data_IF_950553540025
#
_entry.id   IF_950553540025
#
_cell.length_a   1.000
_cell.length_b   1.000
_cell.length_c   1.000
_cell.angle_alpha   90.00
_cell.angle_beta   90.00
_cell.angle_gamma   90.00
#
_symmetry.space_group_name_H-M   'P 1'
#
loop_
_entity.id
_entity.type
_entity.pdbx_description
1 polymer ?
#
# COMPACT_ATOMS: atom_id res chain seq x y z
N UNK A 1 -15.36 12.15 6.22
CA UNK A 1 -14.39 11.67 6.82
C UNK A 1 -12.89 12.50 6.81
N UNK A 2 -12.31 12.30 7.58
CA UNK A 2 -10.76 12.53 7.98
C UNK A 2 -9.55 11.99 7.35
N UNK A 3 -8.69 12.46 6.16
CA UNK A 3 -7.60 11.49 6.02
C UNK A 3 -6.58 12.19 6.66
N UNK A 4 -5.67 11.54 7.10
CA UNK A 4 -4.55 12.17 7.62
C UNK A 4 -3.26 11.40 6.81
N UNK A 5 -2.38 12.01 6.39
CA UNK A 5 -1.54 11.78 5.38
C UNK A 5 -0.36 11.97 5.93
N UNK A 6 0.55 10.83 6.55
CA UNK A 6 2.32 10.95 6.68
C UNK A 6 2.90 9.83 5.62
N UNK A 7 3.99 11.11 5.49
CA UNK A 7 5.45 10.40 5.13
C UNK A 7 6.81 10.77 5.76
N UNK A 8 7.29 9.54 5.62
CA UNK A 8 8.72 10.27 6.13
C UNK A 8 9.41 9.75 5.00
N UNK A 9 10.13 11.14 4.81
CA UNK A 9 10.82 11.39 4.08
C UNK A 9 11.46 12.56 4.18
N UNK A 10 13.41 12.53 4.34
CA UNK A 10 14.16 14.08 4.11
C UNK A 10 14.35 14.97 2.87
N UNK A 11 13.85 15.98 2.84
CA UNK A 11 14.21 16.86 1.99
C UNK A 11 15.47 17.24 2.03
N UNK A 12 15.90 18.03 -0.05
CA UNK A 12 17.10 18.95 0.41
C UNK A 12 16.17 20.69 1.23
N UNK A 13 17.87 21.49 1.11
CA UNK A 13 17.30 22.48 1.76
C UNK A 13 16.44 23.12 0.21
N UNK A 14 15.24 24.12 0.92
CA UNK A 14 14.42 24.89 0.36
C UNK A 14 12.93 24.00 -0.41
N UNK A 15 12.94 22.43 0.33
CA UNK A 15 12.36 21.54 -0.73
C UNK A 15 11.04 21.22 0.18
N UNK A 16 9.95 21.20 -0.30
CA UNK A 16 8.74 20.67 0.53
C UNK A 16 7.86 19.58 -0.60
N UNK A 17 7.13 18.80 0.38
CA UNK A 17 6.33 17.92 -0.39
C UNK A 17 5.28 17.92 -0.18
N UNK A 18 4.22 18.02 -1.86
CA UNK A 18 3.04 18.18 -1.79
C UNK A 18 2.44 16.67 -2.37
N UNK A 19 1.46 16.58 -1.71
CA UNK A 19 -0.15 15.37 -1.98
C UNK A 19 -0.73 15.96 -3.38
N UNK A 20 -1.13 15.28 -4.24
CA UNK A 20 -1.78 15.42 -5.55
C UNK A 20 -2.56 13.80 -5.86
N UNK A 21 -3.52 14.52 -6.52
CA UNK A 21 -4.59 13.25 -6.55
C UNK A 21 -5.78 13.43 -7.64
N UNK A 22 -6.31 12.49 -8.11
CA UNK A 22 -7.43 12.71 -8.97
C UNK A 22 -8.89 13.22 -8.14
N UNK A 23 -8.89 13.83 -7.12
CA UNK A 23 -10.22 14.60 -6.37
C UNK A 23 -9.88 16.11 -6.20
N UNK A 24 -10.92 16.62 -6.18
CA UNK A 24 -10.72 18.19 -5.85
C UNK A 24 -9.97 18.89 -4.47
N UNK A 25 -9.99 17.64 -3.36
CA UNK A 25 -9.40 17.76 -1.94
C UNK A 25 -7.28 18.17 -2.39
N UNK A 26 -7.13 16.76 -3.45
CA UNK A 26 -5.61 16.85 -3.99
C UNK A 26 -5.73 17.21 -4.83
N UNK A 27 -6.21 18.46 -4.92
CA UNK A 27 -5.65 19.57 -6.58
C UNK A 27 -6.38 19.13 -7.65
N UNK A 28 -7.22 17.53 -8.20
CA UNK A 28 -6.97 17.14 -9.43
C UNK A 28 -6.21 16.60 -10.56
N UNK A 29 -4.75 16.28 -9.99
CA UNK A 29 -3.96 16.40 -11.01
C UNK A 29 -3.09 17.75 -11.00
N UNK A 30 -3.66 18.74 -10.43
CA UNK A 30 -3.02 19.93 -11.11
C UNK A 30 -2.20 20.30 -10.02
N UNK A 31 -0.94 20.54 -10.50
CA UNK A 31 0.95 21.03 -9.21
C UNK A 31 0.33 22.27 -8.67
N UNK A 32 -0.31 23.06 -9.05
CA UNK A 32 -0.39 24.57 -8.42
C UNK A 32 -1.65 24.26 -6.96
N UNK A 33 -2.11 23.47 -7.39
CA UNK A 33 -3.58 23.14 -6.02
C UNK A 33 -2.84 21.87 -5.67
N UNK A 34 -1.62 21.16 -5.78
CA UNK A 34 -1.26 19.84 -5.03
C UNK A 34 -1.23 20.60 -3.25
N UNK A 35 -1.34 19.51 -2.68
CA UNK A 35 -1.78 20.10 -1.10
C UNK A 35 -0.52 20.04 -0.07
N UNK A 36 0.12 20.79 -0.29
CA UNK A 36 1.51 21.08 0.73
C UNK A 36 1.57 20.65 2.30
N UNK A 37 2.36 19.91 2.77
CA UNK A 37 2.63 18.65 3.73
C UNK A 37 3.41 19.20 4.70
N UNK A 38 3.53 19.18 5.63
CA UNK A 38 3.86 20.26 7.19
C UNK A 38 4.96 19.10 7.97
N UNK A 39 5.92 19.46 8.35
CA UNK A 39 7.15 18.81 9.17
C UNK A 39 7.54 20.12 10.17
N UNK A 40 7.38 19.43 11.56
CA UNK A 40 8.07 19.80 12.86
C UNK A 40 9.69 19.31 13.24
N UNK A 41 9.61 18.34 12.55
CA UNK A 41 11.26 17.68 13.03
C UNK A 41 12.23 17.34 11.54
N UNK A 42 11.51 17.99 9.69
CA UNK A 42 12.36 17.87 9.04
C UNK A 42 12.11 16.44 7.96
N UNK A 43 11.62 15.04 8.52
CA UNK A 43 11.81 13.87 8.75
C UNK A 43 10.19 13.47 8.14
N UNK A 44 9.22 13.72 8.89
CA UNK A 44 7.96 13.40 8.96
C UNK A 44 6.79 14.80 8.57
N UNK A 45 6.70 14.19 7.47
CA UNK A 45 5.43 15.14 6.60
C UNK A 45 4.53 14.55 6.52
N UNK A 46 3.54 16.01 7.29
CA UNK A 46 2.18 15.63 7.19
C UNK A 46 1.26 16.44 6.80
N UNK A 47 0.08 15.88 6.05
CA UNK A 47 -1.10 16.24 5.35
C UNK A 47 -2.64 15.99 6.23
N UNK A 48 -3.64 17.09 6.44
CA UNK A 48 -4.97 16.10 6.65
C UNK A 48 -5.88 16.77 5.48
N UNK A 49 -6.77 16.03 4.98
CA UNK A 49 -7.86 16.62 4.46
C UNK A 49 -9.45 15.72 4.69
N UNK A 50 -10.23 16.71 4.74
CA UNK A 50 -11.91 16.75 4.89
C UNK A 50 -12.46 15.56 3.95
N UNK A 51 -12.63 14.66 3.46
CA UNK A 51 -12.96 14.23 2.35
C UNK A 51 -14.79 14.33 2.85
N UNK A 52 -15.70 15.63 1.93
CA UNK A 52 -17.51 15.14 2.03
C UNK A 52 -17.55 13.84 2.01
N UNK A 53 -17.30 13.11 0.81
CA UNK A 53 -18.21 11.86 0.44
C UNK A 53 -17.21 10.69 0.09
N UNK A 54 -17.66 10.09 0.70
CA UNK A 54 -16.63 8.39 0.59
C UNK A 54 -16.73 8.13 -0.93
N UNK A 55 -15.05 8.11 -1.58
CA UNK A 55 -15.10 7.49 -3.22
C UNK A 55 -13.31 6.79 -3.33
N UNK A 56 -13.40 6.34 -4.43
CA UNK A 56 -11.95 5.75 -4.79
C UNK A 56 -11.19 7.39 -4.61
N UNK A 57 -10.15 7.73 -4.46
CA UNK A 57 -8.76 8.34 -4.10
C UNK A 57 -7.70 7.85 -4.82
N UNK A 58 -7.04 8.59 -5.61
CA UNK A 58 -5.82 7.75 -6.35
C UNK A 58 -4.85 8.76 -6.15
N UNK A 59 -3.60 9.20 -5.75
CA UNK A 59 -2.91 10.27 -5.11
C UNK A 59 -1.35 9.78 -5.24
N UNK A 60 -0.59 10.72 -5.37
CA UNK A 60 0.76 10.49 -5.65
C UNK A 60 1.69 12.17 -4.65
N UNK A 61 3.13 11.57 -3.82
CA UNK A 61 3.68 12.76 -3.62
C UNK A 61 4.61 13.58 -4.46
N UNK A 62 4.91 13.98 -4.40
CA UNK A 62 5.69 15.33 -5.36
C UNK A 62 6.72 15.98 -4.53
N UNK A 63 8.36 16.21 -4.87
CA UNK A 63 8.94 17.21 -4.04
C UNK A 63 8.79 18.02 -5.03
N UNK A 64 8.64 19.46 -4.79
CA UNK A 64 8.58 21.01 -5.05
C UNK A 64 9.85 22.01 -4.43
N UNK A 65 10.51 22.52 -5.49
CA UNK A 65 11.55 23.30 -5.02
C UNK A 65 11.47 25.02 -5.73
N UNK A 66 10.98 25.85 -5.07
CA UNK A 66 10.28 26.75 -5.87
C UNK A 66 9.38 26.88 -7.15
N UNK A 67 8.40 26.12 -6.62
CA UNK A 67 7.19 26.30 -7.14
C UNK A 67 7.03 24.87 -8.28
N UNK A 68 8.58 24.62 -8.80
CA UNK A 68 8.46 23.68 -9.33
C UNK A 68 8.72 21.94 -8.84
N UNK A 69 8.41 21.14 -9.72
CA UNK A 69 8.58 19.69 -9.85
C UNK A 69 9.61 18.84 -10.10
N UNK A 70 10.86 18.78 -8.92
CA UNK A 70 11.97 18.53 -9.01
C UNK A 70 12.08 16.88 -8.52
N UNK A 71 11.15 16.22 -8.15
CA UNK A 71 10.94 14.35 -8.03
C UNK A 71 9.41 14.33 -7.68
N UNK A 72 9.26 12.96 -8.39
CA UNK A 72 7.65 12.78 -8.33
C UNK A 72 7.59 11.27 -8.05
N UNK A 73 6.79 10.28 -7.05
CA UNK A 73 6.80 9.34 -6.89
C UNK A 73 6.44 8.31 -8.64
N UNK A 74 6.81 6.95 -8.50
CA UNK A 74 6.40 6.32 -9.49
C UNK A 74 4.89 6.21 -9.73
N UNK A 75 4.08 6.78 -10.61
CA UNK A 75 2.95 6.59 -11.21
C UNK A 75 2.70 5.57 -11.57
N UNK A 76 3.27 4.72 -12.57
CA UNK A 76 2.96 3.51 -13.34
C UNK A 76 2.29 2.36 -12.38
N UNK A 77 2.12 2.69 -11.16
CA UNK A 77 0.81 1.71 -10.57
C UNK A 77 1.00 3.32 -9.45
N UNK A 78 -0.61 3.38 -9.52
CA UNK A 78 -1.31 5.00 -8.61
C UNK A 78 -1.44 3.87 -7.06
N UNK A 79 -0.78 5.13 -5.63
CA UNK A 79 -1.76 4.79 -4.37
C UNK A 79 -2.93 4.85 -4.77
N UNK A 80 -4.34 3.59 -4.34
CA UNK A 80 -5.18 3.81 -4.41
C UNK A 80 -5.89 3.14 -2.54
N UNK A 81 -6.83 4.57 -2.52
CA UNK A 81 -7.76 4.57 -1.51
C UNK A 81 -9.05 4.16 -1.55
N UNK A 82 -9.71 2.72 -1.05
CA UNK A 82 -11.59 2.99 -1.41
C UNK A 82 -11.85 2.93 -0.41
N UNK A 83 -12.99 3.80 -0.66
CA UNK A 83 -14.27 4.06 0.90
C UNK A 83 -15.24 3.53 0.23
N UNK A 84 -16.47 2.94 1.13
CA UNK A 84 -17.11 2.72 0.98
C UNK A 84 -18.29 3.80 2.16
N UNK A 85 -19.68 4.01 1.71
CA UNK A 85 -20.65 4.85 2.48
C UNK A 85 -20.57 4.44 3.79
N UNK A 86 -19.81 2.73 4.68
CA UNK A 86 -19.48 2.86 5.62
C UNK A 86 -18.60 3.59 6.43
N UNK A 87 -17.72 4.80 5.54
CA UNK A 87 -16.03 4.93 5.82
C UNK A 87 -16.96 6.40 6.43
N UNK A 88 -17.94 6.94 6.06
CA UNK A 88 -18.21 8.52 6.05
C UNK A 88 -18.22 9.67 7.13
N UNK A 89 -17.99 8.69 8.78
CA UNK A 89 -17.48 9.24 9.63
C UNK A 89 -16.23 9.01 10.31
N UNK A 90 -15.54 8.25 9.68
CA UNK A 90 -14.09 7.52 10.04
C UNK A 90 -12.98 8.47 9.74
N UNK A 91 -12.52 8.46 10.51
CA UNK A 91 -10.61 8.95 10.43
C UNK A 91 -9.68 7.63 9.97
N UNK A 92 -9.07 8.14 8.72
CA UNK A 92 -7.93 7.88 8.53
C UNK A 92 -6.24 8.01 8.61
N UNK A 93 -5.61 7.31 9.18
CA UNK A 93 -4.01 7.54 9.42
C UNK A 93 -3.42 6.65 8.67
N UNK A 94 -2.54 7.11 7.38
CA UNK A 94 -1.89 6.31 6.75
C UNK A 94 -0.60 7.06 6.74
N UNK A 95 0.18 5.97 6.75
CA UNK A 95 1.65 6.22 6.94
C UNK A 95 2.00 5.56 5.85
N UNK A 96 2.66 6.68 4.75
CA UNK A 96 3.65 6.08 3.75
C UNK A 96 4.99 5.77 3.69
N UNK A 97 5.30 5.49 2.55
CA UNK A 97 6.87 5.33 2.36
C UNK A 97 7.04 5.69 1.09
N UNK A 98 8.14 6.37 0.08
CA UNK A 98 8.13 6.96 -0.59
C UNK A 98 8.02 5.87 -1.73
N UNK A 99 7.92 5.93 -2.97
CA UNK A 99 8.08 5.17 -3.83
C UNK A 99 8.81 5.42 -5.39
N UNK A 100 9.63 5.44 -4.97
CA UNK A 100 10.40 5.23 -6.25
C UNK A 100 10.18 3.79 -7.31
N UNK A 101 10.77 4.33 -8.51
CA UNK A 101 10.43 3.16 -9.88
C UNK A 101 11.09 2.09 -9.49
N UNK A 102 10.44 0.57 -9.71
CA UNK A 102 11.07 -0.53 -8.98
C UNK A 102 11.77 -0.80 -10.01
N UNK A 103 12.71 -1.22 -10.07
CA UNK A 103 13.73 -2.41 -10.74
C UNK A 103 13.08 -3.13 -11.65
N UNK A 104 12.30 -4.13 -11.47
CA UNK A 104 11.17 -4.48 -12.19
C UNK A 104 9.80 -4.30 -12.51
N UNK A 105 9.83 -2.86 -12.45
CA UNK A 105 8.54 -1.79 -12.80
C UNK A 105 7.62 -2.71 -14.12
N UNK A 106 8.22 -3.70 -14.95
CA UNK A 106 7.88 -4.24 -15.79
C UNK A 106 6.45 -5.46 -15.46
N UNK A 107 6.69 -5.52 -14.43
CA UNK A 107 5.96 -6.57 -13.51
C UNK A 107 4.85 -6.04 -13.00
N UNK A 108 4.17 -5.16 -13.29
CA UNK A 108 2.82 -4.01 -13.05
C UNK A 108 2.26 -3.67 -14.21
N UNK A 109 2.56 -3.81 -15.44
CA UNK A 109 2.53 -4.09 -17.06
C UNK A 109 1.15 -4.84 -16.99
N UNK A 110 0.16 -4.72 -17.74
CA UNK A 110 -0.94 -5.38 -18.30
C UNK A 110 -1.07 -6.93 -18.34
N UNK A 111 0.74 -7.04 -19.30
CA UNK A 111 1.18 -8.08 -19.91
C UNK A 111 1.54 -9.27 -18.56
N UNK A 112 2.12 -8.66 -17.48
CA UNK A 112 1.83 -9.17 -16.42
C UNK A 112 0.43 -9.47 -15.43
N UNK A 113 -0.03 -8.13 -14.71
CA UNK A 113 -0.83 -8.03 -13.95
C UNK A 113 -2.52 -8.91 -14.31
N UNK A 114 -2.74 -8.48 -15.88
CA UNK A 114 -3.92 -9.16 -16.40
C UNK A 114 -3.62 -10.40 -17.58
N UNK A 115 -2.54 -10.36 -17.70
CA UNK A 115 -2.50 -11.92 -18.67
C UNK A 115 -1.58 -12.95 -17.85
N UNK A 116 -0.11 -12.78 -17.74
CA UNK A 116 0.53 -13.96 -17.08
C UNK A 116 0.26 -14.45 -15.83
N UNK A 117 0.32 -13.03 -15.02
CA UNK A 117 0.18 -13.50 -13.55
C UNK A 117 -0.62 -12.48 -12.91
N UNK A 118 -2.40 -12.97 -13.77
CA UNK A 118 -3.26 -12.45 -13.63
C UNK A 118 -4.46 -13.75 -12.74
N UNK A 119 -4.85 -12.39 -11.77
CA UNK A 119 -5.74 -13.21 -10.42
C UNK A 119 -6.89 -13.00 -11.11
N UNK A 120 -7.94 -14.06 -11.80
CA UNK A 120 -8.60 -14.17 -12.36
C UNK A 120 -10.01 -14.34 -11.45
N UNK A 121 -10.10 -14.44 -10.51
CA UNK A 121 -10.86 -14.54 -9.26
C UNK A 121 -10.02 -13.96 -7.98
N UNK A 122 -10.13 -12.71 -7.85
CA UNK A 122 -9.31 -11.90 -6.88
C UNK A 122 -10.95 -12.03 -5.50
N UNK A 123 -9.74 -11.53 -4.92
CA UNK A 123 -10.64 -12.02 -3.26
C UNK A 123 -11.28 -10.47 -3.18
N UNK A 124 -12.28 -10.51 -2.06
CA UNK A 124 -13.03 -9.30 -1.80
C UNK A 124 -12.35 -8.43 -1.02
N UNK A 125 -12.77 -6.71 -0.80
CA UNK A 125 -12.13 -6.16 0.32
C UNK A 125 -12.06 -6.80 1.77
N UNK A 126 -11.28 -6.74 2.55
CA UNK A 126 -11.21 -7.09 3.61
C UNK A 126 -12.05 -6.59 4.67
N UNK A 127 -12.47 -7.21 5.35
CA UNK A 127 -13.64 -6.88 6.63
C UNK A 127 -13.12 -5.58 7.25
N UNK A 128 -14.19 -4.62 7.57
CA UNK A 128 -13.94 -3.34 7.79
C UNK A 128 -14.49 -3.71 9.70
N UNK A 129 -13.04 -3.10 10.56
CA UNK A 129 -13.27 -3.07 12.34
C UNK A 129 -13.36 -1.73 12.75
N UNK A 130 -13.98 -1.58 13.83
CA UNK A 130 -14.19 -0.27 14.54
C UNK A 130 -12.80 0.24 14.39
N UNK A 131 -12.12 -0.12 15.20
CA UNK A 131 -10.73 -0.09 15.10
C UNK A 131 -9.52 -0.67 14.21
N UNK A 132 -9.27 -0.40 12.87
CA UNK A 132 -8.50 -1.26 11.94
C UNK A 132 -7.25 -0.74 11.37
N UNK A 133 -6.04 -1.77 11.76
CA UNK A 133 -5.42 -1.95 11.18
C UNK A 133 -5.01 -2.36 9.95
N UNK A 134 -4.70 -1.71 8.93
CA UNK A 134 -4.83 -1.80 7.63
C UNK A 134 -3.10 -2.25 6.96
N UNK A 135 -2.26 -3.25 6.65
CA UNK A 135 -1.01 -3.18 5.45
C UNK A 135 -1.36 -3.54 4.09
N UNK A 136 -0.89 -2.44 3.39
CA UNK A 136 -1.18 -2.34 2.57
C UNK A 136 0.74 -2.33 1.73
N UNK A 137 0.64 -3.99 0.67
CA UNK A 137 1.98 -3.70 0.11
C UNK A 137 1.85 -4.59 -1.58
N UNK A 138 3.16 -4.04 -2.20
CA UNK A 138 2.96 -4.53 -3.87
C UNK A 138 3.64 -5.87 -3.40
N UNK A 139 3.59 -6.76 -4.21
CA UNK A 139 3.96 -8.01 -4.79
C UNK A 139 3.44 -8.66 -6.16
N UNK A 140 3.96 -7.92 -7.05
CA UNK A 140 3.33 -8.31 -8.32
C UNK A 140 3.72 -9.67 -8.71
N UNK A 141 4.65 -10.19 -8.22
CA UNK A 141 5.25 -11.63 -8.42
C UNK A 141 4.30 -12.64 -8.27
N UNK A 142 3.68 -12.61 -7.78
CA UNK A 142 2.56 -13.52 -6.80
C UNK A 142 1.45 -14.31 -7.96
N UNK A 143 1.25 -15.50 -8.64
CA UNK A 143 0.47 -16.12 -9.29
C UNK A 143 -0.66 -16.38 -8.77
N UNK A 144 -1.86 -16.45 -9.12
CA UNK A 144 -3.01 -17.28 -8.96
C UNK A 144 -3.23 -18.20 -7.93
N UNK A 145 -2.53 -19.08 -7.67
CA UNK A 145 -2.07 -20.80 -6.42
C UNK A 145 -1.84 -20.01 -5.28
N UNK A 146 -1.04 -18.68 -5.31
CA UNK A 146 -0.52 -18.24 -3.80
C UNK A 146 -1.27 -16.88 -4.03
N UNK A 147 -0.82 -16.78 -2.48
CA UNK A 147 -1.34 -15.33 -1.93
C UNK A 147 -0.26 -14.86 -1.24
N UNK A 148 0.07 -13.76 -1.40
CA UNK A 148 0.73 -13.06 0.46
C UNK A 148 -0.43 -13.32 1.69
N UNK A 149 1.05 -13.63 2.91
CA UNK A 149 0.05 -13.59 3.54
C UNK A 149 0.96 -12.86 5.29
N UNK A 150 0.17 -12.63 5.78
CA UNK A 150 0.76 -11.77 7.34
C UNK A 150 1.15 -12.74 8.54
N UNK A 151 2.33 -12.94 9.22
CA UNK A 151 2.29 -14.24 10.48
C UNK A 151 3.72 -13.35 11.05
N UNK A 152 3.00 -13.17 12.23
CA UNK A 152 3.48 -12.54 13.77
C UNK A 152 3.55 -12.89 15.13
N UNK A 153 3.72 -11.96 15.76
CA UNK A 153 4.40 -12.44 17.11
C UNK A 153 3.21 -12.20 18.54
N UNK A 154 2.22 -12.02 17.58
CA UNK A 154 0.81 -11.90 18.74
C UNK A 154 -0.28 -13.00 18.16
N UNK A 155 -1.33 -13.48 18.96
CA UNK A 155 -2.39 -14.22 19.21
C UNK A 155 -3.11 -14.17 17.50
N UNK A 156 -3.48 -13.02 17.08
CA UNK A 156 -4.12 -12.49 16.07
C UNK A 156 -3.58 -12.87 15.11
N UNK A 157 -1.98 -12.75 14.56
CA UNK A 157 -1.34 -13.10 13.60
C UNK A 157 -1.09 -14.65 13.81
N UNK A 158 -0.81 -15.27 14.98
CA UNK A 158 -0.71 -16.98 14.93
C UNK A 158 0.61 -17.50 15.78
N UNK A 159 1.27 -16.42 16.48
CA UNK A 159 1.97 -16.54 17.38
C UNK A 159 3.65 -17.19 16.35
N UNK A 160 3.81 -16.54 14.99
CA UNK A 160 4.74 -16.94 14.22
C UNK A 160 4.10 -18.57 13.81
N UNK A 161 3.19 -19.03 14.02
CA UNK A 161 3.02 -20.32 13.29
C UNK A 161 2.09 -20.24 12.28
N UNK A 162 2.82 -20.38 11.02
CA UNK A 162 2.42 -20.36 9.72
C UNK A 162 1.18 -20.39 9.02
N UNK A 163 0.50 -21.97 9.71
CA UNK A 163 -0.53 -22.62 9.37
C UNK A 163 -1.67 -21.33 9.56
N UNK A 164 -1.33 -20.17 10.62
CA UNK A 164 -2.64 -19.23 11.59
C UNK A 164 -2.39 -18.03 11.00
N UNK A 165 -1.54 -17.91 10.15
CA UNK A 165 -1.25 -17.00 8.79
C UNK A 165 -2.50 -16.02 8.46
N UNK A 166 -2.80 -14.69 7.96
CA UNK A 166 -4.02 -13.82 7.93
C UNK A 166 -3.37 -14.09 6.42
N UNK A 167 -4.55 -14.42 5.30
CA UNK A 167 -4.52 -14.09 4.19
C UNK A 167 -4.58 -13.16 3.66
N UNK A 168 -3.79 -12.31 2.46
CA UNK A 168 -4.13 -10.67 2.43
C UNK A 168 -4.93 -11.03 0.93
N UNK A 169 -5.79 -9.60 0.77
CA UNK A 169 -6.63 -9.71 -0.87
C UNK A 169 -5.82 -9.48 -1.39
N UNK A 170 -5.83 -9.54 -2.73
CA UNK A 170 -5.48 -9.32 -3.87
C UNK A 170 -6.66 -8.31 -4.97
N UNK A 171 -7.90 -7.78 -4.24
CA UNK A 171 -8.86 -6.79 -4.70
C UNK A 171 -8.05 -5.46 -5.49
N UNK A 172 -7.06 -5.15 -5.22
CA UNK A 172 -6.21 -4.29 -5.86
C UNK A 172 -5.08 -4.25 -6.95
N UNK A 173 -5.02 -6.07 -6.95
CA UNK A 173 -3.84 -6.59 -7.33
C UNK A 173 -3.03 -5.80 -8.99
N UNK A 174 -1.86 -5.64 -8.49
CA UNK A 174 -0.31 -6.34 -7.84
C UNK A 174 -0.38 -5.86 -6.60
N UNK A 175 -1.18 -4.83 -6.00
CA UNK A 175 -1.42 -4.17 -4.17
C UNK A 175 -2.21 -5.22 -3.47
N UNK A 176 -1.72 -6.07 -2.73
CA UNK A 176 -2.53 -6.62 -1.60
C UNK A 176 -2.66 -5.52 -0.26
N UNK A 177 -3.96 -6.53 0.22
CA UNK A 177 -4.12 -5.93 1.75
C UNK A 177 -4.85 -6.82 2.51
N UNK A 178 -4.95 -6.30 3.66
CA UNK A 178 -5.31 -6.98 5.03
C UNK A 178 -5.44 -5.85 6.06
N UNK A 179 -7.02 -5.98 6.31
CA UNK A 179 -7.43 -5.20 7.68
C UNK A 179 -7.29 -6.04 8.32
N UNK A 180 -7.45 -5.65 9.91
CA UNK A 180 -6.79 -6.25 11.08
C UNK A 180 -7.88 -5.49 12.08
N UNK A 181 -8.38 -6.35 12.98
CA UNK A 181 -8.48 -5.78 14.31
C UNK A 181 -8.00 -5.55 15.49
N UNK A 182 -7.36 -4.00 15.33
CA UNK A 182 -6.00 -3.27 15.92
C UNK A 182 -6.65 -3.82 17.92
N UNK A 183 -7.87 -3.90 18.33
CA UNK A 183 -8.22 -4.35 19.90
C UNK A 183 -7.59 -5.90 20.09
N UNK A 184 -7.23 -7.06 18.95
CA UNK A 184 -6.94 -7.83 18.94
C UNK A 184 -5.30 -7.97 18.88
N UNK A 185 -5.03 -7.18 18.67
CA UNK A 185 -3.25 -6.69 18.49
C UNK A 185 -2.47 -6.63 19.45
N UNK A 186 -1.56 -7.35 19.95
CA UNK A 186 -0.35 -7.32 21.06
C UNK A 186 0.52 -6.21 20.72
N UNK A 187 0.89 -4.67 20.84
CA UNK A 187 1.86 -4.21 20.63
C UNK A 187 3.34 -3.99 21.27
N UNK A 188 4.72 -4.27 21.21
CA UNK A 188 5.04 -3.58 19.81
C UNK A 188 4.83 -5.16 18.82
N UNK A 189 4.50 -4.77 17.63
CA UNK A 189 3.43 -5.67 16.65
C UNK A 189 5.03 -6.15 15.91
N UNK A 190 5.41 -7.57 15.84
CA UNK A 190 6.23 -7.98 14.55
C UNK A 190 5.76 -8.91 13.91
N UNK A 191 6.13 -8.63 12.65
CA UNK A 191 5.81 -9.46 11.74
C UNK A 191 6.20 -9.49 11.03
N UNK A 192 6.35 -11.46 9.34
CA UNK A 192 6.82 -10.93 8.34
C UNK A 192 5.64 -11.30 7.42
N UNK A 193 5.73 -11.03 5.64
CA UNK A 193 5.51 -11.50 4.94
C UNK A 193 5.50 -12.80 4.83
N UNK A 194 4.53 -13.98 4.23
CA UNK A 194 4.36 -15.03 3.53
C UNK A 194 4.19 -15.67 2.28
N UNK A 195 4.74 -15.86 2.06
CA UNK A 195 4.52 -16.20 0.14
C UNK A 195 3.36 -17.78 0.69
N UNK A 196 1.96 -17.82 0.86
CA UNK A 196 0.79 -18.54 0.76
C UNK A 196 0.63 -19.50 -0.37
N UNK A 197 0.42 -21.07 -0.38
CA UNK A 197 -0.24 -21.61 -0.90
C UNK A 197 -1.65 -21.75 -1.06
N UNK A 198 -2.17 -21.31 -1.95
CA UNK A 198 -4.00 -21.75 -1.37
C UNK A 198 -4.25 -23.10 -1.49
N UNK A 199 -3.88 -23.85 -1.94
CA UNK A 199 -4.11 -25.34 -2.09
C UNK A 199 -3.65 -26.01 -1.17
N UNK A 200 -2.61 -26.07 -0.83
CA UNK A 200 -1.75 -27.01 0.08
C UNK A 200 -2.03 -26.60 1.36
N UNK A 201 -2.27 -25.53 1.60
CA UNK A 201 -2.66 -24.46 2.71
C UNK A 201 -1.28 -24.24 3.72
N UNK A 202 -0.53 -23.97 3.08
CA UNK A 202 0.74 -23.94 3.83
C UNK A 202 2.14 -22.60 3.39
N UNK A 203 2.90 -22.13 4.14
CA UNK A 203 3.59 -21.47 3.61
C UNK A 203 4.92 -21.79 3.16
N UNK A 204 4.99 -21.19 2.25
CA UNK A 204 6.20 -21.48 0.90
C UNK A 204 7.39 -20.98 1.32
N UNK A 205 7.26 -19.43 1.26
CA UNK A 205 8.43 -18.61 1.20
C UNK A 205 8.29 -17.94 2.26
N UNK A 206 8.85 -17.50 3.63
CA UNK A 206 8.97 -15.95 4.25
C UNK A 206 9.40 -15.06 3.83
N UNK A 207 9.38 -13.52 3.73
CA UNK A 207 10.48 -12.82 3.44
C UNK A 207 11.04 -12.85 3.65
N UNK A 208 12.69 -12.21 3.62
CA UNK A 208 14.09 -12.03 3.96
C UNK A 208 13.96 -10.67 4.66
N UNK A 209 15.16 -10.62 5.47
CA UNK A 209 15.53 -9.32 6.24
C UNK A 209 15.48 -9.71 7.70
N UNK A 210 14.98 -8.65 8.50
CA UNK A 210 14.47 -8.56 9.76
C UNK A 210 13.19 -8.77 9.93
N UNK A 211 12.28 -8.88 10.79
CA UNK A 211 11.00 -8.79 11.53
C UNK A 211 10.47 -7.38 11.38
N UNK A 212 9.43 -7.06 10.68
CA UNK A 212 8.81 -5.83 10.18
C UNK A 212 8.12 -5.51 11.82
N UNK A 213 8.62 -4.04 12.22
CA UNK A 213 8.21 -3.50 13.43
C UNK A 213 7.09 -2.46 13.45
N UNK A 214 6.04 -2.43 14.49
CA UNK A 214 5.21 -1.71 14.56
C UNK A 214 5.08 -1.21 15.83
N UNK A 215 5.46 -0.30 16.35
CA UNK A 215 5.36 0.29 17.75
C UNK A 215 3.67 0.90 17.87
N UNK A 216 3.00 0.40 19.15
CA UNK A 216 1.79 1.15 19.26
C UNK A 216 1.30 2.43 18.43
N UNK A 217 0.32 2.24 17.77
CA UNK A 217 -0.02 3.78 17.22
C UNK A 217 -1.13 4.48 18.15
N UNK A 218 -1.75 3.67 19.13
CA UNK A 218 -3.04 4.19 19.70
C UNK A 218 -3.78 4.56 19.13
N UNK A 219 -4.50 3.29 18.33
CA UNK A 219 -5.87 3.55 17.17
C UNK A 219 -7.18 3.89 18.09
N UNK A 220 -7.75 4.57 17.83
CA UNK A 220 -9.05 5.01 18.67
C UNK A 220 -10.31 4.21 17.69
N UNK A 221 -11.23 4.29 18.38
CA UNK A 221 -12.71 4.44 18.22
C UNK A 221 -13.16 4.97 16.27
N UNK A 222 -13.49 4.03 15.70
CA UNK A 222 -14.06 4.93 14.20
C UNK A 222 -12.57 5.15 13.74
N UNK A 223 -11.01 4.57 13.57
CA UNK A 223 -10.32 5.10 12.81
C UNK A 223 -9.22 3.97 12.08
N UNK A 224 -8.92 4.12 11.15
CA UNK A 224 -8.10 3.00 10.98
C UNK A 224 -6.39 3.54 10.15
N UNK A 225 -5.66 2.73 10.98
CA UNK A 225 -4.52 3.18 10.79
C UNK A 225 -3.83 2.31 9.78
N UNK A 226 -3.33 2.96 8.77
CA UNK A 226 -2.80 1.89 7.29
C UNK A 226 -0.85 2.32 7.26
N UNK A 227 -0.36 1.40 7.05
CA UNK A 227 0.61 0.75 6.91
C UNK A 227 0.65 0.85 4.65
N UNK A 228 1.42 1.60 4.34
CA UNK A 228 1.03 1.49 2.93
C UNK A 228 2.94 1.95 2.02
N UNK A 229 3.33 1.27 0.98
CA UNK A 229 4.18 1.51 0.11
C UNK A 229 5.42 0.24 0.64
N UNK A 230 4.67 -0.63 0.93
CA UNK A 230 5.91 -1.63 1.48
C UNK A 230 6.10 -2.52 0.45
N UNK A 231 7.42 -3.29 0.42
CA UNK A 231 7.49 -4.12 -0.63
C UNK A 231 8.08 -5.39 -0.16
N UNK A 232 7.97 -6.72 0.26
CA UNK A 232 8.22 -7.97 0.38
C UNK A 232 9.46 -8.76 -0.34
N UNK A 233 11.09 -8.67 0.43
CA UNK A 233 11.44 -9.24 -0.34
C UNK A 233 11.47 -10.90 -0.28
N UNK A 234 11.40 -10.81 -1.31
CA UNK A 234 11.64 -12.70 -2.01
C UNK A 234 12.11 -13.04 -3.10
N UNK A 235 13.32 -13.99 -2.83
CA UNK A 235 13.89 -14.89 -3.75
C UNK A 235 13.05 -15.71 -4.95
N UNK A 236 12.53 -15.16 -5.34
CA UNK A 236 11.95 -15.86 -6.61
C UNK A 236 12.81 -16.28 -7.77
N UNK A 237 12.40 -17.02 -8.20
CA UNK A 237 13.57 -17.72 -9.41
C UNK A 237 13.73 -16.44 -10.34
N UNK A 238 14.55 -16.07 -11.17
CA UNK A 238 14.92 -15.33 -12.22
C UNK A 238 13.65 -15.39 -13.56
N UNK A 239 12.92 -14.60 -13.56
CA UNK A 239 11.67 -14.86 -14.76
C UNK A 239 12.16 -14.62 -16.08
N UNK A 240 12.58 -15.68 -17.25
CA UNK A 240 12.91 -15.87 -18.52
C UNK A 240 11.58 -15.30 -19.25
N UNK A 241 11.61 -14.31 -19.96
CA UNK A 241 10.69 -14.88 -21.39
C UNK A 241 11.38 -13.86 -22.60
N UNK A 242 11.05 -13.73 -23.82
CA UNK A 242 10.82 -13.19 -25.05
C UNK A 242 9.46 -12.42 -25.48
N UNK A 243 9.40 -11.46 -25.66
CA UNK A 243 8.35 -10.27 -26.45
C UNK A 243 8.40 -9.93 -27.70
N UNK A 244 7.08 -9.83 -28.61
CA UNK A 244 7.78 -8.95 -29.89
C UNK A 244 6.42 -7.66 -29.53
N UNK A 245 7.45 -6.54 -29.70
CA UNK A 245 6.59 -5.42 -29.95
C UNK A 245 5.87 -5.33 -31.26
N UNK A 246 4.54 -5.31 -31.26
CA UNK A 246 3.62 -5.18 -32.20
C UNK A 246 2.55 -3.74 -32.23
N UNK A 247 3.23 -3.27 -32.98
CA UNK A 247 2.54 -1.43 -33.30
C UNK A 247 1.50 -1.82 -34.04
N UNK A 248 0.03 -1.31 -33.14
CA UNK A 248 -0.76 -1.38 -33.65
C UNK A 248 -1.79 -0.32 -34.01
N UNK A 249 -1.38 -0.01 -35.45
CA UNK A 249 -2.09 1.07 -35.83
C UNK A 249 -3.94 1.28 -35.99
N UNK A 250 -4.65 1.91 -35.67
CA UNK A 250 -5.61 2.01 -35.96
C UNK A 250 -6.03 2.50 -36.92
N UNK A 251 -6.99 1.91 -37.98
CA UNK A 251 -7.77 1.63 -38.94
C UNK A 251 -8.90 2.76 -38.66
#
# INVERSE_FOLDING_TARGET
MIISFTIEYRTGWNEEIRISGNIPELGNGNPDKAVRLQTCDGTHWTAQIQLPTPRTIEYYYCIYRNNDIVHKEWTGFPRRLQFTAADKDRKYCLIDFWKDIPEESYFYSSAFTESLLAHRKRADFPKHYPQGLVVKTYAPHITEDYCLAICGNCEALGNWNPAKAIPMSDVNFPEWLVEMDATQITFPLEYKFILYNKKERKAEMWENGNNRYLSDPQIKQDETFALSGQYPAFNFPVLKGAGVSIPVFAL
#
